data_IF_049545425531
#
_entry.id   IF_049545425531
#
_cell.length_a   1.000
_cell.length_b   1.000
_cell.length_c   1.000
_cell.angle_alpha   90.00
_cell.angle_beta   90.00
_cell.angle_gamma   90.00
#
_symmetry.space_group_name_H-M   'P 1'
#
loop_
_entity.id
_entity.type
_entity.pdbx_description
1 polymer ?
#
# COMPACT_ATOMS: atom_id res chain seq x y z
N UNK A 1 12.38 -14.62 28.20
CA UNK A 1 11.77 -14.49 27.52
C UNK A 1 11.89 -13.73 26.75
N UNK A 2 11.86 -14.08 27.75
CA UNK A 2 11.62 -13.82 26.77
C UNK A 2 11.39 -13.05 26.42
N UNK A 3 10.91 -13.60 26.40
CA UNK A 3 10.30 -13.01 25.66
C UNK A 3 9.87 -11.94 25.81
N UNK A 4 10.16 -12.04 25.77
CA UNK A 4 9.76 -10.55 25.43
C UNK A 4 9.75 -10.81 24.68
N UNK A 5 9.39 -10.38 25.79
CA UNK A 5 9.84 -9.61 25.35
C UNK A 5 10.22 -8.88 24.47
N UNK A 6 10.48 -9.07 24.76
CA UNK A 6 10.71 -8.42 24.33
C UNK A 6 10.49 -8.07 23.40
N UNK A 7 10.82 -8.08 23.21
CA UNK A 7 10.14 -7.30 22.62
C UNK A 7 9.73 -6.46 21.84
N UNK A 8 9.14 -6.27 21.78
CA UNK A 8 8.03 -5.87 21.24
C UNK A 8 8.66 -4.36 20.50
N UNK A 9 9.15 -3.03 20.39
CA UNK A 9 9.13 -2.36 19.56
C UNK A 9 10.15 -2.58 18.30
N UNK A 10 10.70 -3.74 18.68
CA UNK A 10 11.56 -4.44 17.50
C UNK A 10 10.35 -5.29 16.76
N UNK A 11 9.52 -5.76 16.86
CA UNK A 11 8.16 -6.46 16.41
C UNK A 11 7.92 -5.43 15.31
N UNK A 12 7.16 -4.61 15.47
CA UNK A 12 6.89 -3.52 15.42
C UNK A 12 7.45 -3.18 13.58
N UNK A 13 8.40 -3.32 13.55
CA UNK A 13 9.14 -3.00 12.13
C UNK A 13 9.40 -4.34 11.37
N UNK A 14 9.33 -5.87 12.20
CA UNK A 14 9.28 -7.26 11.66
C UNK A 14 7.39 -6.66 10.53
N UNK A 15 6.62 -6.33 10.98
CA UNK A 15 4.98 -6.43 10.83
C UNK A 15 4.75 -5.77 9.82
N UNK A 16 5.76 -4.40 9.77
CA UNK A 16 5.66 -3.96 8.27
C UNK A 16 5.63 -4.83 6.79
N UNK A 17 4.27 -4.58 5.89
CA UNK A 17 4.00 -5.55 5.28
C UNK A 17 4.92 -5.05 4.12
N UNK A 18 5.38 -5.51 2.86
CA UNK A 18 5.77 -5.42 2.11
C UNK A 18 5.35 -6.39 0.86
N UNK A 19 5.30 -5.51 -0.77
CA UNK A 19 4.96 -6.45 -1.67
C UNK A 19 5.12 -7.88 -1.70
N UNK A 20 4.27 -8.62 -2.08
CA UNK A 20 5.14 -9.99 -2.69
C UNK A 20 4.59 -9.88 -3.95
N UNK A 21 5.17 -10.89 -4.71
CA UNK A 21 5.69 -11.10 -6.24
C UNK A 21 4.49 -10.63 -6.85
N UNK A 22 3.33 -10.84 -6.79
CA UNK A 22 2.24 -10.04 -7.75
C UNK A 22 1.76 -8.51 -6.45
N UNK A 23 2.15 -8.27 -5.92
CA UNK A 23 1.87 -6.86 -5.70
C UNK A 23 2.31 -5.68 -5.88
N UNK A 24 2.31 -4.37 -5.46
CA UNK A 24 2.98 -3.64 -6.30
C UNK A 24 2.59 -2.64 -5.39
N UNK A 25 3.67 -1.22 -5.05
CA UNK A 25 3.22 -0.03 -4.22
C UNK A 25 2.60 0.55 -5.17
N UNK A 26 1.95 1.80 -4.45
CA UNK A 26 1.11 2.61 -5.44
C UNK A 26 0.80 3.87 -4.44
N UNK A 27 0.37 4.94 -4.93
CA UNK A 27 0.42 6.51 -4.11
C UNK A 27 -1.02 6.79 -4.80
N UNK A 28 -2.12 7.06 -4.14
CA UNK A 28 -3.54 7.55 -4.15
C UNK A 28 -3.21 8.83 -5.25
N UNK A 29 -4.03 8.75 -6.07
CA UNK A 29 -3.99 9.71 -7.31
C UNK A 29 -5.40 10.62 -6.86
N UNK A 30 -6.05 9.75 -6.67
CA UNK A 30 -7.69 10.49 -6.86
C UNK A 30 -8.66 9.59 -5.82
N UNK A 31 -9.99 9.82 -5.29
CA UNK A 31 -10.56 8.59 -4.98
C UNK A 31 -11.95 9.37 -6.10
N UNK A 32 -12.18 8.14 -6.39
CA UNK A 32 -13.29 8.15 -7.49
C UNK A 32 -14.92 7.62 -7.27
N UNK A 33 -14.94 8.17 -5.79
CA UNK A 33 -16.07 7.74 -5.06
C UNK A 33 -16.56 6.51 -5.00
N UNK A 34 -17.60 5.99 -4.08
CA UNK A 34 -17.97 4.82 -3.30
C UNK A 34 -16.34 3.82 -3.22
N UNK A 35 -16.41 2.65 -3.77
CA UNK A 35 -15.24 1.75 -3.43
C UNK A 35 -14.38 1.66 -4.64
N UNK A 36 -13.74 2.72 -5.10
CA UNK A 36 -12.75 3.09 -6.15
C UNK A 36 -11.57 3.81 -5.85
N UNK A 37 -11.30 4.00 -6.58
CA UNK A 37 -9.61 5.34 -6.40
C UNK A 37 -8.79 4.80 -7.67
N UNK A 38 -8.20 5.84 -7.72
CA UNK A 38 -7.16 6.14 -9.11
C UNK A 38 -5.37 6.19 -8.81
N UNK A 39 -4.61 5.78 -8.50
CA UNK A 39 -3.27 5.61 -7.94
C UNK A 39 -2.14 5.22 -9.03
N UNK A 40 -1.19 6.00 -8.95
CA UNK A 40 0.39 5.49 -9.99
C UNK A 40 0.75 4.43 -9.35
N UNK A 41 1.14 3.37 -9.83
CA UNK A 41 1.89 2.15 -9.17
C UNK A 41 3.75 2.21 -9.55
N UNK A 42 3.79 1.41 -8.87
CA UNK A 42 5.38 1.36 -9.03
C UNK A 42 5.94 0.91 -10.54
N UNK A 43 5.10 0.27 -11.21
CA UNK A 43 5.73 -0.29 -12.72
C UNK A 43 5.31 1.29 -13.55
N UNK A 44 5.10 2.47 -13.17
CA UNK A 44 4.79 3.61 -13.73
C UNK A 44 2.96 3.35 -14.55
N UNK A 45 2.30 2.89 -14.16
CA UNK A 45 1.00 2.80 -14.73
C UNK A 45 -0.27 3.20 -13.68
N UNK A 46 -1.32 3.98 -14.24
CA UNK A 46 -1.94 4.31 -13.51
C UNK A 46 -3.12 3.31 -13.59
N UNK A 47 -3.90 3.41 -12.57
CA UNK A 47 -5.02 1.94 -12.28
C UNK A 47 -5.99 2.60 -11.24
N UNK A 48 -7.18 1.98 -11.98
CA UNK A 48 -8.02 2.22 -11.00
C UNK A 48 -8.05 0.93 -9.69
N UNK A 49 -8.05 1.28 -8.72
CA UNK A 49 -8.08 0.57 -7.54
C UNK A 49 -9.65 0.41 -6.97
N UNK A 50 -9.54 -1.23 -6.84
CA UNK A 50 -11.01 -1.26 -6.33
C UNK A 50 -10.75 -1.87 -4.86
N UNK A 51 -11.89 -1.30 -3.45
CA UNK A 51 -11.67 -1.44 -2.15
C UNK A 51 -12.67 -2.31 -2.41
N UNK A 52 -11.84 -3.66 -1.61
CA UNK A 52 -12.87 -4.57 -0.62
C UNK A 52 -14.02 -4.04 -0.21
N UNK A 53 -14.88 -5.09 -0.02
CA UNK A 53 -15.98 -4.27 1.19
C UNK A 53 -15.68 -4.42 2.38
N UNK A 54 -14.50 -5.55 2.73
CA UNK A 54 -14.35 -5.57 3.85
C UNK A 54 -13.22 -4.38 4.46
N UNK A 55 -12.00 -3.96 3.58
CA UNK A 55 -11.63 -3.39 3.77
C UNK A 55 -12.16 -1.93 3.49
N UNK A 56 -13.39 -1.25 3.34
CA UNK A 56 -14.07 0.07 3.17
C UNK A 56 -14.07 0.51 4.45
N UNK A 57 -14.37 -0.52 5.39
CA UNK A 57 -14.77 -0.36 6.80
C UNK A 57 -13.58 0.44 7.41
N UNK A 58 -12.24 -0.53 7.24
CA UNK A 58 -11.00 -0.71 7.89
C UNK A 58 -9.99 0.62 7.56
N UNK A 59 -10.44 1.12 6.00
CA UNK A 59 -9.06 1.79 5.68
C UNK A 59 -9.81 3.09 5.38
N UNK A 60 -9.26 3.73 5.74
CA UNK A 60 -9.62 5.53 5.62
C UNK A 60 -8.96 5.85 4.35
N UNK A 61 -8.54 5.64 3.08
CA UNK A 61 -7.50 5.51 2.23
C UNK A 61 -7.60 7.04 1.85
N UNK A 62 -6.94 7.94 1.22
CA UNK A 62 -7.01 9.44 0.91
C UNK A 62 -5.74 9.48 -0.10
N UNK A 63 -6.24 10.68 -0.34
CA UNK A 63 -5.17 10.86 -1.98
C UNK A 63 -3.79 10.96 -1.08
N UNK A 64 -2.73 10.62 -1.59
CA UNK A 64 -1.60 11.03 -1.27
C UNK A 64 -0.93 10.13 -0.14
N UNK A 65 -2.10 8.80 -0.19
CA UNK A 65 -1.94 7.65 0.42
C UNK A 65 -0.78 6.34 -0.25
N UNK A 66 0.16 5.95 0.92
CA UNK A 66 0.97 5.15 0.03
C UNK A 66 0.12 3.53 0.56
N UNK A 67 -0.45 3.07 -0.88
CA UNK A 67 -1.12 1.80 -0.77
C UNK A 67 -0.38 0.21 -1.20
N UNK A 68 -0.43 -0.98 -1.02
CA UNK A 68 -0.27 -1.98 -1.66
C UNK A 68 -1.86 -2.15 -2.58
N UNK A 69 -0.96 -2.72 -3.99
CA UNK A 69 -2.43 -3.09 -4.99
C UNK A 69 -1.75 -4.51 -5.15
N UNK A 70 -2.74 -5.33 -6.11
CA UNK A 70 -2.58 -6.45 -6.61
C UNK A 70 -3.19 -6.22 -7.86
N UNK A 71 -3.10 -5.87 -9.05
CA UNK A 71 -3.62 -6.17 -10.61
C UNK A 71 -4.04 -7.41 -10.55
N UNK A 72 -5.18 -7.45 -10.96
CA UNK A 72 -5.81 -8.27 -11.93
C UNK A 72 -5.53 -9.39 -12.88
N UNK A 73 -6.10 -10.70 -12.49
CA UNK A 73 -5.14 -11.32 -13.68
C UNK A 73 -5.56 -10.97 -14.92
N UNK A 74 -6.63 -10.81 -15.26
CA UNK A 74 -7.26 -10.31 -15.98
C UNK A 74 -7.25 -8.46 -16.35
N UNK A 75 -6.91 -8.10 -17.43
CA UNK A 75 -6.87 -6.00 -17.31
C UNK A 75 -5.93 -5.76 -15.90
N UNK A 76 -4.82 -6.41 -15.65
CA UNK A 76 -4.31 -5.91 -14.91
C UNK A 76 -3.39 -4.67 -14.89
N UNK A 77 -3.16 -4.28 -16.48
CA UNK A 77 -2.77 -2.96 -16.81
C UNK A 77 -3.56 -2.11 -16.18
N UNK A 78 -4.57 -2.13 -16.32
CA UNK A 78 -5.69 -0.73 -15.54
C UNK A 78 -6.55 -1.16 -14.52
N UNK A 79 -6.54 -2.63 -13.74
CA UNK A 79 -7.05 -2.48 -12.82
C UNK A 79 -6.47 -3.14 -11.91
N UNK A 80 -6.58 -3.07 -10.53
CA UNK A 80 -6.11 -3.90 -9.08
C UNK A 80 -6.99 -3.70 -7.91
N UNK A 81 -6.87 -4.75 -7.38
CA UNK A 81 -7.41 -4.85 -5.88
C UNK A 81 -6.58 -4.17 -4.44
N UNK A 82 -6.80 -2.86 -3.48
CA UNK A 82 -6.65 -2.65 -2.56
C UNK A 82 -5.90 -4.03 -1.55
N UNK A 83 -4.75 -4.18 -1.28
CA UNK A 83 -4.39 -5.53 -0.54
C UNK A 83 -4.12 -4.32 0.98
N UNK A 84 -3.88 -3.39 1.13
CA UNK A 84 -3.10 -2.94 2.20
C UNK A 84 -2.88 -0.96 1.95
N UNK A 85 -3.09 -0.95 3.41
CA UNK A 85 -2.69 0.91 3.09
C UNK A 85 -1.53 1.14 4.40
N UNK A 86 -0.73 1.72 3.94
CA UNK A 86 0.15 1.83 5.59
C UNK A 86 0.04 2.98 5.89
N UNK A 87 0.66 3.24 7.10
CA UNK A 87 0.04 4.11 8.04
C UNK A 87 1.77 5.11 7.89
N UNK A 88 1.55 6.12 8.04
CA UNK A 88 2.54 6.98 8.14
C UNK A 88 3.87 6.84 8.40
N UNK A 89 3.98 6.23 9.70
CA UNK A 89 5.17 5.81 10.62
C UNK A 89 5.61 4.29 9.45
N UNK A 90 4.55 3.47 8.87
CA UNK A 90 5.19 2.13 8.46
C UNK A 90 5.76 3.00 6.72
N UNK A 91 5.13 3.87 5.85
CA UNK A 91 5.29 4.67 4.73
C UNK A 91 6.75 4.90 5.07
N UNK A 92 7.16 5.98 6.39
CA UNK A 92 8.20 6.44 6.73
C UNK A 92 9.45 5.52 6.59
N UNK A 93 8.96 4.21 7.31
CA UNK A 93 10.13 3.08 7.31
C UNK A 93 10.56 2.67 5.99
N UNK A 94 9.58 2.65 5.05
CA UNK A 94 9.62 1.78 3.79
C UNK A 94 10.83 2.91 2.86
N UNK A 95 10.33 3.79 3.25
CA UNK A 95 11.17 5.31 2.52
C UNK A 95 12.52 5.13 2.90
N UNK A 96 12.70 5.05 4.12
CA UNK A 96 14.27 5.18 4.92
C UNK A 96 14.60 3.99 4.51
N UNK A 97 14.37 3.00 3.68
CA UNK A 97 15.10 1.23 3.57
C UNK A 97 15.09 1.54 2.28
N UNK A 98 14.64 2.93 1.55
CA UNK A 98 14.99 2.52 0.06
C UNK A 98 14.15 1.53 -0.87
N UNK A 99 12.93 1.10 -0.16
CA UNK A 99 11.98 0.04 -0.83
C UNK A 99 11.31 0.51 -1.29
N UNK A 100 10.70 2.15 -1.59
CA UNK A 100 9.96 2.45 -2.07
C UNK A 100 10.53 3.06 -3.53
N UNK A 101 10.18 2.74 -4.72
CA UNK A 101 10.63 3.14 -5.64
C UNK A 101 10.38 4.42 -5.71
N UNK A 102 11.84 5.50 -6.38
CA UNK A 102 11.92 6.57 -5.82
C UNK A 102 10.52 7.59 -6.56
N UNK A 103 10.80 7.16 -7.81
CA UNK A 103 9.20 7.49 -8.44
C UNK A 103 8.15 7.78 -7.86
N UNK A 104 7.83 7.16 -6.70
CA UNK A 104 6.33 7.31 -6.11
C UNK A 104 6.77 8.01 -4.61
N UNK A 105 7.77 8.18 -4.33
CA UNK A 105 8.12 8.95 -3.27
C UNK A 105 7.73 10.42 -3.42
N UNK A 106 6.40 10.56 -2.87
CA UNK A 106 6.50 12.05 -2.97
C UNK A 106 6.62 12.96 -1.57
N UNK A 107 7.19 11.98 -0.46
CA UNK A 107 7.16 12.91 0.60
C UNK A 107 8.44 12.82 1.01
#
# INVERSE_FOLDING_TARGET
MKKNSKKSGQNFTKKTRLPTRDEQFAVVIEMSGGSRLRATCEDGKTRMIRIGGKLKKRMWVRENDLILIKPWPIQGDQKADLIYRYLPTERNWVIKRNIIPEELNIW
#
